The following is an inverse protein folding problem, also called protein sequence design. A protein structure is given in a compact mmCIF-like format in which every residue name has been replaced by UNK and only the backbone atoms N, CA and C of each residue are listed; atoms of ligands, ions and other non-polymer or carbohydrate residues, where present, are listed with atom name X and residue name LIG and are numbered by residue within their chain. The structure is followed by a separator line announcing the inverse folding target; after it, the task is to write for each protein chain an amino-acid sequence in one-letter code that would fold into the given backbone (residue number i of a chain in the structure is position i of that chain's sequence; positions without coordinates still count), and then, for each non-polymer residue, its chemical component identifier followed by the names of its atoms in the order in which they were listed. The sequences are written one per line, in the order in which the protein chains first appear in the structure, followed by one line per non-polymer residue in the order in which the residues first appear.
data_IF_841616457913
#
_entry.id   IF_841616457913
#
_cell.length_a   1.000
_cell.length_b   1.000
_cell.length_c   1.000
_cell.angle_alpha   90.00
_cell.angle_beta   90.00
_cell.angle_gamma   90.00
#
_symmetry.space_group_name_H-M   'P 1'
#
loop_
_entity.id
_entity.type
_entity.pdbx_description
1 polymer ?
#
# COMPACT_ATOMS: atom_id res chain seq x y z
N UNK A 1 14.38 12.17 -18.41
CA UNK A 1 14.77 12.11 -16.97
C UNK A 1 14.36 13.10 -15.87
N UNK A 2 13.47 13.30 -15.43
CA UNK A 2 13.24 14.78 -14.56
C UNK A 2 14.44 15.06 -13.57
N UNK A 3 15.15 15.77 -13.34
CA UNK A 3 16.27 16.56 -12.10
C UNK A 3 14.73 17.15 -11.48
N UNK A 4 14.47 16.08 -10.15
CA UNK A 4 13.75 16.61 -9.25
C UNK A 4 13.49 15.99 -8.22
N UNK A 5 14.72 14.97 -7.80
CA UNK A 5 14.62 13.91 -6.26
C UNK A 5 15.07 15.00 -4.97
N UNK A 6 16.30 16.12 -5.03
CA UNK A 6 17.14 16.54 -4.35
C UNK A 6 16.58 17.75 -2.93
N UNK A 7 15.73 18.00 -2.79
CA UNK A 7 15.47 18.30 -1.76
C UNK A 7 14.50 18.09 -0.84
N UNK A 8 14.36 17.04 -0.25
CA UNK A 8 13.75 16.74 0.81
C UNK A 8 14.56 15.69 2.03
N UNK A 9 15.74 16.00 1.97
CA UNK A 9 16.45 15.48 2.91
C UNK A 9 16.36 16.68 4.13
N UNK A 10 16.11 17.71 4.56
CA UNK A 10 16.15 18.44 5.72
C UNK A 10 15.13 18.50 6.83
N UNK A 11 13.95 17.94 6.27
CA UNK A 11 12.45 17.92 6.86
C UNK A 11 12.46 16.41 7.86
N UNK A 12 13.08 15.49 7.59
CA UNK A 12 12.91 14.15 7.64
C UNK A 12 13.88 13.95 8.66
N UNK A 13 15.40 14.80 8.88
CA UNK A 13 16.18 14.70 9.86
C UNK A 13 16.25 14.84 10.75
N UNK A 14 14.87 15.83 10.94
CA UNK A 14 14.29 16.66 12.08
C UNK A 14 12.89 15.49 13.24
N UNK A 15 12.58 14.63 12.46
CA UNK A 15 11.69 13.23 13.20
C UNK A 15 12.25 12.24 13.51
N UNK A 16 13.20 11.59 12.17
CA UNK A 16 14.08 10.82 12.67
C UNK A 16 15.12 10.90 13.70
N UNK A 17 15.25 12.21 14.36
CA UNK A 17 16.64 12.66 15.06
C UNK A 17 16.06 12.10 16.43
N UNK A 18 15.13 11.89 16.74
CA UNK A 18 14.14 11.65 18.01
C UNK A 18 14.04 9.97 17.99
N UNK A 19 14.47 9.23 17.28
CA UNK A 19 14.09 7.86 17.84
C UNK A 19 15.28 6.84 17.86
N UNK A 20 15.64 7.05 19.35
CA UNK A 20 16.75 5.59 19.52
C UNK A 20 16.47 4.57 19.00
N UNK A 21 17.50 4.18 17.57
CA UNK A 21 17.59 2.76 17.86
C UNK A 21 18.30 1.38 17.73
N UNK A 22 18.93 2.20 19.32
CA UNK A 22 20.13 1.36 19.52
C UNK A 22 19.22 0.15 20.38
N UNK A 23 18.56 0.33 20.86
CA UNK A 23 17.93 -0.51 21.94
C UNK A 23 16.41 -1.04 21.29
N UNK A 24 16.16 -1.02 19.79
CA UNK A 24 15.73 -1.65 18.88
C UNK A 24 15.84 -3.22 18.52
N UNK A 25 14.98 -3.85 18.64
CA UNK A 25 15.65 -5.36 18.42
C UNK A 25 15.85 -5.41 16.47
N UNK A 26 16.76 -6.51 16.12
CA UNK A 26 17.03 -6.42 14.69
C UNK A 26 17.02 -7.51 14.55
N UNK A 27 16.12 -7.93 13.55
CA UNK A 27 15.42 -7.26 12.29
C UNK A 27 14.28 -6.57 12.73
N UNK A 28 13.87 -5.14 12.51
CA UNK A 28 12.23 -4.99 12.95
C UNK A 28 11.94 -4.10 12.39
N UNK A 29 10.49 -4.10 11.72
CA UNK A 29 9.94 -2.98 11.47
C UNK A 29 9.17 -2.38 12.16
N UNK A 30 9.23 -0.69 12.53
CA UNK A 30 9.11 0.14 13.36
C UNK A 30 8.14 0.96 12.75
N UNK A 31 7.18 1.54 13.55
CA UNK A 31 5.87 2.42 13.00
C UNK A 31 6.37 3.49 13.92
N UNK A 32 6.59 4.65 13.58
CA UNK A 32 6.27 6.03 14.15
C UNK A 32 4.66 6.66 14.03
N UNK A 33 4.25 6.82 15.79
CA UNK A 33 3.04 6.54 16.03
C UNK A 33 2.68 8.43 15.30
N UNK A 34 3.67 9.24 16.04
CA UNK A 34 3.25 10.48 15.44
C UNK A 34 3.29 10.86 14.21
N UNK A 35 4.27 10.59 13.13
CA UNK A 35 4.17 10.55 12.07
C UNK A 35 3.16 10.22 11.00
N UNK A 36 2.55 8.53 11.98
CA UNK A 36 1.20 7.97 11.35
C UNK A 36 -0.09 8.78 11.63
N UNK A 37 -0.35 9.79 12.67
CA UNK A 37 -0.71 10.17 12.83
C UNK A 37 -1.26 11.42 11.88
N UNK A 38 0.29 12.00 11.97
CA UNK A 38 -0.27 12.97 10.80
C UNK A 38 -0.55 12.64 9.39
N UNK A 39 -0.45 11.69 8.83
CA UNK A 39 -1.03 11.01 7.77
C UNK A 39 -2.37 10.93 8.01
N UNK A 40 -2.95 10.53 9.05
CA UNK A 40 -4.31 10.18 9.41
C UNK A 40 -5.46 11.69 9.16
N UNK A 41 -4.52 12.57 10.01
CA UNK A 41 -4.96 13.81 10.16
C UNK A 41 -4.88 14.64 8.84
N UNK A 42 -3.73 14.52 7.79
CA UNK A 42 -4.40 15.00 6.50
C UNK A 42 -5.53 14.02 5.53
N UNK A 43 -5.07 12.76 5.33
CA UNK A 43 -6.40 12.30 4.91
C UNK A 43 -7.70 12.71 5.24
N UNK A 44 -7.65 12.42 6.98
CA UNK A 44 -9.51 13.22 7.37
C UNK A 44 -9.54 14.92 7.08
N UNK A 45 -9.27 15.35 6.69
CA UNK A 45 -8.80 16.32 6.57
C UNK A 45 -9.35 16.55 4.94
N UNK A 46 -9.22 16.19 4.13
CA UNK A 46 -9.17 15.65 2.63
C UNK A 46 -10.90 14.78 2.49
N UNK A 47 -11.08 13.90 2.84
CA UNK A 47 -12.21 13.67 3.46
C UNK A 47 -13.32 14.57 3.83
N UNK A 48 -13.20 14.82 4.48
CA UNK A 48 -14.22 16.04 5.18
C UNK A 48 -14.03 17.53 4.21
N UNK A 49 -12.98 17.82 3.92
CA UNK A 49 -13.35 19.21 2.87
C UNK A 49 -13.94 18.41 1.87
N UNK A 50 -13.41 17.40 0.98
CA UNK A 50 -13.85 17.41 -0.14
C UNK A 50 -15.54 16.54 0.12
N UNK A 51 -16.05 15.95 0.93
CA UNK A 51 -17.21 15.23 1.39
C UNK A 51 -17.23 14.00 0.62
N UNK A 52 -16.45 13.58 0.69
CA UNK A 52 -16.49 11.99 0.28
C UNK A 52 -15.53 10.81 1.07
N UNK A 53 -15.56 9.50 0.84
CA UNK A 53 -15.25 8.57 1.74
C UNK A 53 -14.16 8.33 1.41
N UNK A 54 -13.15 8.15 2.36
CA UNK A 54 -11.90 7.63 2.06
C UNK A 54 -11.82 6.50 2.88
N UNK A 55 -11.30 5.08 2.48
CA UNK A 55 -11.40 3.49 3.35
C UNK A 55 -9.70 3.36 3.23
N UNK A 56 -9.43 2.55 4.34
CA UNK A 56 -7.83 1.97 4.49
C UNK A 56 -7.83 0.81 2.99
N UNK A 57 -6.80 0.48 2.62
CA UNK A 57 -6.28 -0.48 1.40
C UNK A 57 -5.34 -1.02 2.21
N UNK A 58 -6.11 -2.35 2.56
CA UNK A 58 -4.98 -3.50 3.55
C UNK A 58 -3.93 -4.33 2.89
N UNK A 59 -3.85 -4.17 1.35
CA UNK A 59 -3.14 -5.10 0.69
C UNK A 59 -1.63 -4.02 0.88
N UNK A 60 -1.99 -2.08 0.97
CA UNK A 60 -0.86 -1.93 1.30
C UNK A 60 -0.39 -1.49 2.62
N UNK A 61 -1.05 -1.82 3.34
CA UNK A 61 -0.76 -1.69 4.86
C UNK A 61 -1.92 -2.18 5.89
N UNK A 62 -1.41 -3.22 6.60
CA UNK A 62 -2.26 -4.34 7.51
C UNK A 62 -1.97 -4.33 8.58
N UNK A 63 -1.20 -3.53 9.21
CA UNK A 63 -0.48 -3.69 11.19
C UNK A 63 -2.18 -3.65 11.93
N UNK A 64 -2.79 -4.53 11.88
CA UNK A 64 -3.74 -4.87 12.63
C UNK A 64 -3.57 -3.95 14.21
N UNK A 65 -2.78 -4.06 14.93
CA UNK A 65 -2.42 -3.33 16.45
C UNK A 65 -2.37 -2.41 16.65
N UNK A 66 -2.40 -1.30 15.23
CA UNK A 66 -3.03 0.39 15.38
C UNK A 66 -4.26 0.49 14.22
N UNK A 67 -5.39 -0.34 13.99
CA UNK A 67 -6.36 0.25 13.81
C UNK A 67 -6.94 0.94 14.93
N UNK A 68 -7.31 0.48 15.93
CA UNK A 68 -7.87 1.42 17.37
C UNK A 68 -6.92 3.15 16.74
N UNK A 69 -5.96 3.43 16.27
CA UNK A 69 -5.34 4.81 16.06
C UNK A 69 -6.45 5.27 14.97
N UNK A 70 -6.80 4.34 13.62
CA UNK A 70 -6.89 4.69 12.56
C UNK A 70 -8.47 4.56 12.26
N UNK A 71 -8.95 4.14 13.49
CA UNK A 71 -10.73 4.34 13.65
C UNK A 71 -10.96 5.38 13.97
N UNK A 72 -10.16 6.22 14.73
CA UNK A 72 -10.30 7.97 15.24
C UNK A 72 -10.40 8.93 14.44
N UNK A 73 -9.77 8.15 12.75
CA UNK A 73 -9.62 8.81 11.57
C UNK A 73 -10.92 8.45 10.09
N UNK A 74 -10.49 7.25 10.35
CA UNK A 74 -11.20 6.75 9.15
C UNK A 74 -11.91 5.24 9.44
N UNK A 75 -12.95 4.82 9.72
CA UNK A 75 -13.64 3.37 10.35
C UNK A 75 -13.18 2.87 8.97
N UNK A 76 -13.30 2.73 7.85
CA UNK A 76 -13.45 1.73 6.88
C UNK A 76 -12.56 1.13 6.21
N UNK A 77 -12.16 0.20 5.74
CA UNK A 77 -11.16 -0.56 4.95
C UNK A 77 -11.77 -1.36 3.97
N UNK A 78 -10.81 -1.69 3.07
CA UNK A 78 -10.81 -2.25 1.64
C UNK A 78 -10.63 -3.75 1.46
N UNK A 79 -10.28 -4.36 1.58
CA UNK A 79 -10.24 -5.98 1.75
C UNK A 79 -10.22 -6.77 0.06
N UNK A 80 -9.30 -7.23 -0.19
CA UNK A 80 -8.27 -8.03 -1.91
C UNK A 80 -8.52 -9.06 -1.47
N UNK A 81 -8.92 -10.13 0.03
CA UNK A 81 -9.06 -11.51 -0.13
C UNK A 81 -9.92 -12.03 1.20
N UNK A 82 -10.70 -12.76 1.50
CA UNK A 82 -10.94 -13.29 2.73
C UNK A 82 -10.36 -13.11 3.97
N UNK A 83 -8.91 -13.49 4.14
CA UNK A 83 -8.32 -13.30 4.83
C UNK A 83 -8.11 -11.78 4.90
N UNK A 84 -8.39 -10.62 4.47
CA UNK A 84 -8.25 -9.21 4.73
C UNK A 84 -9.73 -8.74 4.45
N UNK A 85 -10.55 -9.45 4.31
CA UNK A 85 -11.78 -9.12 4.87
C UNK A 85 -12.37 -9.58 6.17
N UNK A 86 -11.86 -10.65 6.74
CA UNK A 86 -11.94 -11.16 8.09
C UNK A 86 -11.01 -10.02 8.82
N UNK A 87 -9.83 -9.86 8.77
CA UNK A 87 -9.12 -8.74 9.34
C UNK A 87 -9.77 -7.58 9.73
N UNK A 88 -10.14 -6.75 8.50
CA UNK A 88 -11.57 -5.83 8.85
C UNK A 88 -12.44 -6.04 9.69
N UNK A 89 -13.41 -7.07 9.43
CA UNK A 89 -14.65 -7.58 10.43
C UNK A 89 -14.10 -7.62 11.95
N UNK A 90 -13.11 -8.29 12.08
CA UNK A 90 -12.48 -8.50 13.36
C UNK A 90 -11.89 -8.05 14.14
N UNK A 91 -10.68 -6.98 13.60
CA UNK A 91 -10.31 -5.66 14.11
C UNK A 91 -10.27 -4.62 13.74
N UNK A 92 -10.89 -4.44 12.45
CA UNK A 92 -11.24 -2.89 12.06
C UNK A 92 -12.64 -2.31 12.18
N UNK A 93 -13.57 -3.67 13.05
CA UNK A 93 -14.47 -3.63 13.72
C UNK A 93 -15.85 -3.50 12.49
N UNK A 94 -15.60 -3.29 11.52
CA UNK A 94 -16.01 -2.82 10.43
C UNK A 94 -16.79 -3.67 9.33
N UNK A 95 -17.42 -3.95 8.33
CA UNK A 95 -17.32 -4.97 7.10
C UNK A 95 -16.74 -4.02 5.96
N UNK A 96 -15.80 -4.79 5.22
CA UNK A 96 -14.72 -4.65 4.09
C UNK A 96 -15.70 -4.04 3.16
N UNK A 97 -15.04 -3.22 2.25
CA UNK A 97 -15.48 -3.27 0.88
C UNK A 97 -14.29 -3.48 0.30
N UNK A 98 -14.96 -5.16 -0.51
CA UNK A 98 -14.04 -6.45 -0.65
C UNK A 98 -13.96 -6.19 -2.47
N UNK A 99 -13.07 -6.60 -2.37
CA UNK A 99 -12.42 -6.54 -4.42
C UNK A 99 -11.40 -7.56 -4.63
N UNK A 100 -11.85 -8.66 -4.96
CA UNK A 100 -10.65 -9.74 -5.55
C UNK A 100 -11.30 -9.69 -7.53
N UNK A 101 -9.75 -10.25 -7.74
CA UNK A 101 -9.62 -10.51 -9.01
C UNK A 101 -10.70 -11.80 -9.63
N UNK A 102 -10.39 -12.87 -8.47
CA UNK A 102 -11.28 -14.09 -8.24
C UNK A 102 -11.64 -14.62 -7.30
N UNK A 103 -13.05 -15.36 -6.95
CA UNK A 103 -14.05 -15.27 -5.87
C UNK A 103 -13.94 -16.92 -6.38
N UNK A 104 -13.43 -17.57 -5.36
CA UNK A 104 -14.12 -18.99 -5.21
C UNK A 104 -15.55 -19.24 -4.73
N UNK A 105 -16.59 -20.28 -4.91
CA UNK A 105 -17.58 -20.96 -4.17
C UNK A 105 -17.53 -20.98 -3.03
N UNK A 106 -15.90 -21.56 -2.61
CA UNK A 106 -15.61 -21.98 -0.83
C UNK A 106 -15.67 -21.14 -0.31
N UNK A 107 -15.14 -20.07 -0.42
CA UNK A 107 -14.84 -19.00 0.29
C UNK A 107 -15.97 -17.36 0.15
N UNK A 108 -16.65 -17.71 -1.00
CA UNK A 108 -17.07 -16.66 -1.10
C UNK A 108 -18.67 -16.12 -0.17
N UNK A 109 -19.10 -17.59 0.50
CA UNK A 109 -20.25 -17.14 1.73
C UNK A 109 -19.58 -16.22 2.65
N UNK A 110 -17.82 -16.91 3.23
CA UNK A 110 -17.51 -15.94 4.45
C UNK A 110 -16.83 -14.81 3.82
N UNK A 111 -16.61 -14.59 2.57
CA UNK A 111 -15.95 -13.02 2.17
C UNK A 111 -17.57 -12.27 2.65
N UNK A 112 -19.03 -12.53 2.16
CA UNK A 112 -20.21 -11.84 2.10
C UNK A 112 -20.42 -11.59 3.67
N UNK A 113 -20.16 -12.43 4.70
CA UNK A 113 -20.34 -12.46 6.10
C UNK A 113 -19.56 -11.06 6.97
N UNK A 114 -18.61 -10.65 6.20
CA UNK A 114 -17.60 -10.16 5.79
C UNK A 114 -17.43 -8.61 5.51
N UNK A 115 -18.30 -8.24 4.41
CA UNK A 115 -18.71 -7.29 3.59
C UNK A 115 -19.81 -6.52 3.69
N UNK A 116 -19.96 -5.55 3.55
CA UNK A 116 -20.56 -4.32 3.23
C UNK A 116 -20.92 -4.41 1.84
N UNK A 117 -19.86 -3.87 1.14
CA UNK A 117 -19.62 -3.97 -0.41
C UNK A 117 -18.89 -4.98 -0.54
N UNK A 118 -19.59 -5.55 -2.25
CA UNK A 118 -18.70 -6.50 -2.95
C UNK A 118 -18.80 -5.95 -4.70
N UNK A 119 -17.29 -6.00 -4.87
CA UNK A 119 -17.18 -5.49 -6.13
C UNK A 119 -16.62 -6.79 -7.17
N UNK A 120 -17.17 -6.65 -8.36
CA UNK A 120 -16.69 -8.07 -9.30
C UNK A 120 -16.24 -7.97 -10.51
N UNK A 121 -15.38 -8.54 -10.60
CA UNK A 121 -14.25 -8.30 -11.68
C UNK A 121 -14.62 -8.62 -13.61
N UNK A 122 -15.70 -9.14 -13.21
CA UNK A 122 -16.13 -9.65 -14.61
C UNK A 122 -17.90 -9.64 -14.25
N UNK A 123 -18.52 -9.51 -15.89
CA UNK A 123 -19.80 -9.84 -15.94
C UNK A 123 -19.98 -11.59 -15.72
N UNK A 124 -19.26 -12.35 -16.14
CA UNK A 124 -19.40 -13.69 -15.72
C UNK A 124 -18.92 -13.99 -14.00
N UNK A 125 -18.53 -13.37 -13.08
CA UNK A 125 -17.90 -13.25 -12.05
C UNK A 125 -19.51 -13.10 -11.26
N UNK A 126 -20.03 -11.64 -11.36
CA UNK A 126 -21.49 -11.14 -10.68
C UNK A 126 -22.78 -11.96 -11.41
N UNK A 127 -22.54 -12.23 -12.58
CA UNK A 127 -23.73 -13.35 -12.76
C UNK A 127 -24.03 -14.79 -11.61
N UNK A 128 -22.50 -15.15 -11.43
CA UNK A 128 -22.24 -16.83 -10.78
C UNK A 128 -22.52 -16.07 -9.43
N UNK A 129 -22.09 -15.19 -8.73
CA UNK A 129 -22.02 -14.68 -7.03
C UNK A 129 -23.33 -14.03 -7.01
N UNK A 130 -23.74 -13.15 -7.28
CA UNK A 130 -24.94 -11.90 -7.21
C UNK A 130 -26.25 -12.58 -6.57
N UNK A 131 -26.49 -13.75 -7.52
CA UNK A 131 -27.27 -14.39 -6.58
C UNK A 131 -27.21 -14.88 -4.94
N UNK A 132 -26.25 -15.22 -4.48
CA UNK A 132 -26.02 -15.57 -3.34
C UNK A 132 -25.96 -13.75 -2.17
N UNK A 133 -25.85 -12.41 -2.57
CA UNK A 133 -25.81 -11.54 -2.19
C UNK A 133 -27.21 -10.85 -1.74
N UNK A 134 -28.21 -11.58 -2.28
CA UNK A 134 -29.49 -10.86 -2.12
C UNK A 134 -30.11 -11.22 -0.70
N UNK A 135 -29.54 -11.84 0.20
CA UNK A 135 -29.91 -12.01 1.32
C UNK A 135 -28.98 -11.21 2.41
N UNK A 136 -28.01 -10.82 1.85
CA UNK A 136 -27.30 -10.39 2.94
C UNK A 136 -27.33 -8.76 2.71
N UNK A 137 -27.93 -7.77 2.53
CA UNK A 137 -28.01 -6.55 2.41
C UNK A 137 -26.36 -6.11 2.21
N UNK A 138 -25.82 -6.37 1.01
CA UNK A 138 -24.54 -6.30 0.50
C UNK A 138 -24.82 -5.46 -0.90
N UNK A 139 -24.14 -4.38 -0.47
CA UNK A 139 -24.20 -3.72 -2.25
C UNK A 139 -23.62 -3.80 -3.00
N UNK A 140 -23.38 -4.23 -4.24
CA UNK A 140 -22.48 -4.84 -5.12
C UNK A 140 -22.44 -3.86 -6.25
N UNK A 141 -21.18 -4.18 -6.72
CA UNK A 141 -20.36 -2.82 -8.06
C UNK A 141 -19.82 -3.76 -8.68
N UNK A 142 -19.53 -3.20 -9.70
CA UNK A 142 -18.35 -4.01 -11.32
C UNK A 142 -17.39 -2.72 -11.34
N UNK A 143 -16.49 -3.47 -11.23
CA UNK A 143 -14.91 -3.26 -11.46
C UNK A 143 -14.82 -2.51 -13.00
N UNK A 144 -14.85 -1.82 -13.15
CA UNK A 144 -14.56 -1.04 -14.64
C UNK A 144 -13.03 -0.46 -14.91
N UNK A 145 -12.91 -1.20 -16.69
CA UNK A 145 -11.30 -0.83 -17.38
C UNK A 145 -11.65 0.61 -17.89
N UNK A 146 -11.20 1.40 -17.73
CA UNK A 146 -11.47 2.81 -18.67
C UNK A 146 -10.06 3.01 -19.44
N UNK A 147 -8.93 1.80 -19.52
CA UNK A 147 -8.09 1.50 -20.57
C UNK A 147 -7.30 3.04 -20.70
N UNK A 148 -7.19 3.47 -19.79
CA UNK A 148 -6.25 4.39 -19.70
C UNK A 148 -5.85 4.49 -18.37
N UNK A 149 -4.44 4.43 -18.07
CA UNK A 149 -3.62 4.90 -17.23
C UNK A 149 -2.44 5.30 -17.21
N UNK A 150 -1.75 6.93 -16.95
CA UNK A 150 -0.50 7.09 -16.81
C UNK A 150 0.47 6.40 -16.06
N UNK A 151 0.24 5.20 -15.71
CA UNK A 151 1.35 4.34 -15.18
C UNK A 151 2.22 3.25 -15.63
N UNK A 152 3.60 3.87 -16.19
CA UNK A 152 4.80 3.62 -17.26
C UNK A 152 4.88 2.23 -16.94
N UNK A 153 4.85 1.80 -15.51
CA UNK A 153 5.54 0.43 -15.72
C UNK A 153 4.53 -0.86 -15.57
N UNK A 154 4.26 -1.70 -17.14
CA UNK A 154 3.55 -2.43 -17.27
C UNK A 154 2.97 -3.55 -15.99
N UNK A 155 3.72 -3.96 -15.23
CA UNK A 155 3.66 -4.44 -13.70
C UNK A 155 2.38 -3.65 -13.23
N UNK A 156 2.16 -2.67 -13.30
CA UNK A 156 1.75 -1.65 -12.01
C UNK A 156 0.51 -0.92 -12.98
N UNK A 157 0.29 -1.27 -13.89
CA UNK A 157 -0.44 -0.59 -15.09
C UNK A 157 -1.74 -0.91 -15.06
N UNK A 158 -2.65 -1.47 -14.67
CA UNK A 158 -4.39 -2.26 -14.53
C UNK A 158 -4.74 -2.01 -15.99
N UNK A 159 -4.65 -1.20 -16.59
CA UNK A 159 -4.94 -0.71 -18.12
C UNK A 159 -4.21 -0.96 -19.22
N UNK A 160 -3.06 -1.68 -18.79
CA UNK A 160 -2.14 -2.22 -20.04
C UNK A 160 -3.32 -3.27 -20.90
N UNK A 161 -2.77 -3.20 -22.23
CA UNK A 161 -3.53 -4.16 -23.32
C UNK A 161 -3.30 -5.99 -22.64
N UNK A 162 -4.30 -6.47 -22.65
CA UNK A 162 -4.79 -7.76 -21.61
C UNK A 162 -4.96 -7.98 -20.73
N UNK A 163 -4.95 -6.65 -19.81
CA UNK A 163 -5.36 -6.63 -18.56
C UNK A 163 -6.43 -7.69 -17.84
N UNK A 164 -6.03 -7.99 -16.92
CA UNK A 164 -7.30 -8.80 -16.60
C UNK A 164 -8.21 -8.38 -15.78
N UNK A 165 -8.16 -7.11 -15.04
CA UNK A 165 -8.68 -6.34 -14.05
C UNK A 165 -9.60 -5.44 -14.90
N UNK A 166 -11.04 -5.56 -14.43
CA UNK A 166 -12.15 -4.80 -14.74
C UNK A 166 -12.74 -4.95 -15.98
N UNK A 167 -13.80 -4.43 -16.21
CA UNK A 167 -14.93 -4.78 -17.37
C UNK A 167 -14.19 -3.50 -18.72
N UNK A 168 -13.98 -3.47 -19.79
CA UNK A 168 -14.01 -2.34 -20.78
C UNK A 168 -15.38 -2.12 -21.12
N UNK A 169 -15.63 -0.96 -21.27
CA UNK A 169 -17.06 0.25 -22.12
C UNK A 169 -17.53 -0.77 -22.91
N UNK A 170 -17.17 -1.51 -23.93
CA UNK A 170 -17.52 -2.30 -25.11
C UNK A 170 -18.26 -3.59 -25.00
N UNK A 171 -18.01 -4.16 -23.44
CA UNK A 171 -18.55 -5.47 -23.16
C UNK A 171 -19.58 -5.36 -22.34
N UNK A 172 -19.96 -3.66 -21.79
CA UNK A 172 -21.48 -3.13 -20.70
C UNK A 172 -22.02 -3.08 -22.00
N UNK A 173 -23.60 -3.12 -21.72
CA UNK A 173 -24.82 -3.18 -22.68
C UNK A 173 -25.14 -1.81 -22.22
N UNK A 174 -26.31 -1.36 -22.78
CA UNK A 174 -26.69 0.11 -22.87
C UNK A 174 -27.10 0.47 -21.17
N UNK A 175 -27.37 -0.69 -20.84
CA UNK A 175 -28.02 -0.51 -18.89
C UNK A 175 -26.67 -1.92 -18.09
N UNK A 176 -26.38 -1.47 -17.42
CA UNK A 176 -25.89 -2.49 -16.10
C UNK A 176 -26.65 -3.26 -15.73
N UNK A 177 -26.48 -4.55 -15.53
CA UNK A 177 -27.16 -5.71 -14.93
C UNK A 177 -27.82 -5.29 -13.89
N UNK A 178 -29.12 -5.68 -13.37
CA UNK A 178 -29.98 -5.69 -12.47
C UNK A 178 -29.08 -5.88 -11.08
N UNK A 179 -29.41 -5.34 -10.29
CA UNK A 179 -28.39 -5.40 -8.64
C UNK A 179 -27.33 -5.04 -9.01
N UNK A 180 -26.74 -4.21 -9.87
CA UNK A 180 -25.46 -3.73 -9.99
C UNK A 180 -25.85 -2.20 -9.15
N UNK A 181 -24.89 -1.34 -8.32
CA UNK A 181 -25.10 -0.49 -7.01
C UNK A 181 -24.07 0.14 -7.11
N UNK A 182 -23.00 -0.12 -7.89
CA UNK A 182 -21.49 0.92 -7.98
C UNK A 182 -20.78 0.39 -8.93
N UNK A 183 -19.92 1.22 -9.28
CA UNK A 183 -19.21 0.81 -10.23
C UNK A 183 -17.30 1.56 -9.50
N UNK A 184 -16.28 0.78 -10.14
CA UNK A 184 -15.02 0.92 -9.28
C UNK A 184 -14.14 0.88 -10.42
N UNK A 185 -12.72 2.15 -10.25
CA UNK A 185 -11.89 1.90 -11.00
C UNK A 185 -10.63 2.11 -10.19
N UNK A 186 -9.57 1.21 -10.78
CA UNK A 186 -8.24 1.61 -10.02
C UNK A 186 -6.74 1.38 -11.17
N UNK A 187 -6.91 2.31 -11.33
CA UNK A 187 -6.07 2.47 -12.23
C UNK A 187 -4.68 4.05 -11.93
N UNK A 188 -4.41 4.19 -10.99
CA UNK A 188 -3.81 5.03 -10.14
C UNK A 188 -2.49 4.05 -9.23
N UNK A 189 -1.14 4.60 -9.46
CA UNK A 189 -0.09 3.94 -8.73
C UNK A 189 0.86 5.82 -7.88
N UNK A 190 0.43 5.44 -6.99
CA UNK A 190 1.19 6.49 -6.74
C UNK A 190 1.31 8.02 -7.27
N UNK A 191 0.25 8.06 -7.81
CA UNK A 191 -0.36 8.92 -8.90
C UNK A 191 -0.44 10.36 -7.94
N UNK A 192 -0.72 11.65 -8.78
CA UNK A 192 -0.98 13.56 -8.23
C UNK A 192 -2.67 13.28 -8.46
N UNK A 193 -3.04 14.25 -7.79
CA UNK A 193 -4.56 14.87 -8.01
C UNK A 193 -4.83 14.89 -9.69
N UNK A 194 -3.84 15.32 -10.64
CA UNK A 194 -4.05 15.61 -11.89
C UNK A 194 -4.20 14.33 -12.65
N UNK A 195 -3.35 13.25 -12.25
CA UNK A 195 -3.64 12.19 -12.94
C UNK A 195 -5.23 11.49 -12.53
N UNK A 196 -5.31 11.83 -11.19
CA UNK A 196 -7.02 11.33 -10.91
C UNK A 196 -8.39 12.06 -12.24
N UNK A 197 -7.67 13.50 -12.49
CA UNK A 197 -8.42 14.62 -13.06
C UNK A 197 -8.44 13.74 -14.59
N UNK A 198 -7.29 12.93 -15.43
CA UNK A 198 -7.20 12.47 -16.11
C UNK A 198 -8.19 12.07 -17.01
N UNK A 199 -7.84 10.44 -15.28
CA UNK A 199 -8.45 9.50 -15.55
C UNK A 199 -10.06 9.97 -15.11
N UNK A 200 -10.14 10.50 -14.73
CA UNK A 200 -12.05 11.17 -14.41
C UNK A 200 -12.53 11.39 -15.31
N UNK A 201 -11.66 11.93 -16.46
CA UNK A 201 -12.25 12.49 -17.48
C UNK A 201 -12.33 11.32 -18.84
N UNK A 202 -11.60 10.26 -19.03
CA UNK A 202 -11.86 9.56 -19.96
C UNK A 202 -12.96 8.23 -18.73
N UNK A 203 -12.93 8.34 -17.72
CA UNK A 203 -13.55 7.43 -16.97
C UNK A 203 -15.40 8.03 -17.05
N UNK A 204 -15.87 9.20 -17.01
CA UNK A 204 -17.06 9.78 -17.43
C UNK A 204 -17.37 9.64 -18.90
N UNK A 205 -16.46 9.90 -20.01
CA UNK A 205 -16.42 9.82 -21.27
C UNK A 205 -16.89 8.48 -21.64
N UNK A 206 -16.56 7.38 -20.75
CA UNK A 206 -16.53 6.22 -21.63
C UNK A 206 -17.78 5.36 -20.47
N UNK A 207 -17.98 5.99 -19.36
CA UNK A 207 -19.08 4.87 -18.61
C UNK A 207 -20.35 6.18 -18.07
N UNK A 208 -20.33 7.24 -18.37
CA UNK A 208 -20.57 8.24 -17.77
C UNK A 208 -22.30 8.22 -17.78
N UNK A 209 -22.55 7.46 -18.87
CA UNK A 209 -23.86 7.00 -19.07
C UNK A 209 -24.53 6.40 -18.17
N UNK A 210 -23.39 5.23 -17.24
CA UNK A 210 -24.42 4.68 -16.26
C UNK A 210 -24.40 5.17 -14.78
N UNK A 211 -23.67 6.37 -14.78
CA UNK A 211 -23.83 6.90 -13.56
C UNK A 211 -25.15 7.97 -12.50
N UNK A 212 -26.22 7.43 -13.92
CA UNK A 212 -27.40 7.38 -13.28
C UNK A 212 -28.28 6.44 -12.46
N UNK A 213 -27.81 5.21 -12.41
CA UNK A 213 -28.15 4.16 -12.17
C UNK A 213 -27.58 3.56 -10.86
N UNK A 214 -26.04 3.91 -10.98
CA UNK A 214 -25.59 3.61 -9.46
C UNK A 214 -25.72 4.02 -8.22
N UNK A 215 -25.50 4.12 -6.92
CA UNK A 215 -25.06 5.29 -5.71
C UNK A 215 -24.20 5.26 -5.29
N UNK A 216 -23.13 5.00 -5.79
CA UNK A 216 -21.86 5.03 -5.63
C UNK A 216 -20.25 4.69 -6.55
N UNK A 217 -19.45 5.23 -6.54
CA UNK A 217 -18.54 5.51 -7.44
C UNK A 217 -17.18 5.21 -6.91
N UNK A 218 -16.57 4.23 -6.82
CA UNK A 218 -15.12 4.14 -6.54
C UNK A 218 -13.87 4.05 -7.20
N UNK A 219 -13.34 4.96 -6.62
CA UNK A 219 -12.09 5.52 -7.81
C UNK A 219 -11.06 5.07 -7.50
N UNK A 220 -11.08 3.81 -6.32
CA UNK A 220 -9.76 2.94 -6.10
C UNK A 220 -8.82 3.79 -5.18
N UNK A 221 -7.49 3.06 -5.64
CA UNK A 221 -6.22 3.63 -4.33
C UNK A 221 -5.21 4.70 -5.49
N UNK A 222 -3.91 4.94 -5.31
CA UNK A 222 -2.66 5.45 -6.02
C UNK A 222 -2.96 6.60 -5.58
N UNK A 223 -3.46 7.59 -4.80
CA UNK A 223 -3.95 8.82 -4.85
C UNK A 223 -2.52 8.57 -3.23
N UNK A 224 -1.44 9.21 -3.23
CA UNK A 224 -0.63 9.83 -2.76
C UNK A 224 -0.70 10.97 -1.67
N UNK A 225 -1.65 11.30 -1.21
CA UNK A 225 -1.91 12.74 -0.84
C UNK A 225 -1.05 13.26 0.24
N UNK A 226 -0.60 12.04 0.82
CA UNK A 226 -0.02 12.40 2.34
C UNK A 226 1.86 12.62 1.83
N UNK A 227 2.45 12.52 0.38
CA UNK A 227 3.49 12.64 -0.34
C UNK A 227 3.93 14.26 0.08
N UNK A 228 5.18 14.60 0.45
CA UNK A 228 5.31 16.14 -0.03
C UNK A 228 5.42 16.41 -1.69
N UNK A 229 4.25 17.60 -1.51
CA UNK A 229 4.26 18.48 -2.62
C UNK A 229 3.20 17.96 -3.61
N UNK A 230 2.20 16.91 -3.26
CA UNK A 230 0.78 16.64 -3.29
C UNK A 230 0.28 17.54 -3.13
N UNK A 231 -0.70 18.26 -4.44
CA UNK A 231 -1.35 19.54 -4.52
C UNK A 231 -3.09 18.81 -3.75
N UNK A 232 -3.38 18.84 -2.57
CA UNK A 232 -4.69 18.03 -1.58
C UNK A 232 -5.59 19.53 -2.04
N UNK A 233 -5.79 20.59 -2.21
CA UNK A 233 -6.40 21.82 -2.51
C UNK A 233 -6.71 21.24 -4.15
N UNK A 234 -6.24 20.95 -5.02
CA UNK A 234 -6.68 20.49 -6.33
C UNK A 234 -7.58 19.32 -6.12
N UNK A 235 -7.23 18.49 -5.42
CA UNK A 235 -7.80 17.14 -5.37
C UNK A 235 -9.16 17.35 -4.85
N UNK A 236 -9.11 18.29 -2.97
CA UNK A 236 -10.32 18.61 -3.39
C UNK A 236 -11.21 19.40 -4.23
N UNK A 237 -11.29 19.96 -4.73
CA UNK A 237 -11.69 21.35 -5.41
C UNK A 237 -12.60 20.18 -6.66
N UNK A 238 -11.35 19.35 -7.33
CA UNK A 238 -11.69 17.99 -8.15
C UNK A 238 -13.06 17.68 -7.88
N UNK A 239 -12.65 16.56 -6.71
CA UNK A 239 -13.29 15.92 -5.96
C UNK A 239 -15.14 16.76 -5.55
N UNK A 240 -15.24 17.66 -5.37
CA UNK A 240 -16.43 18.56 -5.11
C UNK A 240 -16.79 18.64 -5.91
N UNK A 241 -16.37 19.48 -7.67
CA UNK A 241 -16.79 19.78 -8.88
C UNK A 241 -17.62 18.10 -10.10
N UNK A 242 -16.67 17.21 -9.47
CA UNK A 242 -17.39 15.77 -9.59
C UNK A 242 -18.41 16.02 -9.12
N UNK A 243 -18.63 15.39 -7.58
CA UNK A 243 -19.73 15.71 -6.92
C UNK A 243 -20.89 16.39 -6.87
N UNK A 244 -20.36 18.05 -7.84
CA UNK A 244 -21.94 18.68 -8.01
C UNK A 244 -22.62 18.38 -9.34
N UNK A 245 -21.54 17.86 -10.21
CA UNK A 245 -22.34 17.51 -11.47
C UNK A 245 -23.21 16.07 -10.93
N UNK A 246 -22.97 15.29 -9.96
CA UNK A 246 -23.07 13.34 -9.45
C UNK A 246 -23.62 13.39 -7.94
N UNK A 247 -24.50 14.67 -7.86
CA UNK A 247 -24.75 14.94 -6.27
C UNK A 247 -25.53 13.86 -5.67
N UNK A 248 -25.70 12.55 -6.34
CA UNK A 248 -26.52 10.97 -5.96
C UNK A 248 -25.22 10.32 -5.51
N UNK A 249 -24.50 10.60 -6.36
CA UNK A 249 -23.14 9.33 -5.82
C UNK A 249 -22.29 9.77 -5.07
N UNK A 250 -22.28 8.80 -3.79
CA UNK A 250 -21.00 8.42 -3.10
C UNK A 250 -19.98 7.89 -3.60
N UNK A 251 -18.96 9.03 -3.23
CA UNK A 251 -17.63 9.27 -3.97
C UNK A 251 -16.71 8.35 -3.02
N UNK A 252 -15.45 7.22 -3.39
CA UNK A 252 -15.28 6.39 -2.27
C UNK A 252 -13.56 6.78 -2.75
N UNK A 253 -12.52 6.57 -2.57
CA UNK A 253 -11.10 6.19 -3.00
C UNK A 253 -10.58 5.48 -1.68
N UNK A 254 -9.49 4.87 -1.89
CA UNK A 254 -9.03 3.34 -1.67
C UNK A 254 -7.39 3.82 -1.54
N UNK A 255 -7.17 4.86 -1.18
CA UNK A 255 -5.72 5.06 -0.82
C UNK A 255 -4.72 3.91 0.25
N UNK A 256 -3.58 3.59 0.02
CA UNK A 256 -2.91 2.51 1.01
C UNK A 256 -1.71 2.92 1.80
N UNK A 257 -0.32 2.99 0.67
CA UNK A 257 0.82 3.55 0.86
C UNK A 257 0.66 4.91 1.76
N UNK A 258 -0.53 6.09 1.14
CA UNK A 258 -0.83 7.14 1.93
C UNK A 258 -1.02 7.26 3.33
N UNK A 259 -1.65 6.36 3.74
CA UNK A 259 -1.93 5.85 5.33
C UNK A 259 -0.55 6.00 5.89
N UNK A 260 0.37 5.24 5.42
CA UNK A 260 1.76 4.89 6.28
C UNK A 260 2.79 5.11 5.64
N UNK A 261 2.48 6.51 4.40
CA UNK A 261 3.95 7.28 4.28
C UNK A 261 5.00 7.51 4.41
N UNK A 262 6.10 7.17 4.80
CA UNK A 262 7.25 7.84 5.45
C UNK A 262 6.90 8.10 7.01
N UNK A 263 6.15 6.76 7.63
CA UNK A 263 5.61 6.93 9.28
C UNK A 263 6.42 5.57 9.87
N UNK A 264 7.16 5.10 9.03
CA UNK A 264 8.35 4.08 9.88
C UNK A 264 9.10 3.57 9.08
N UNK A 265 10.33 2.44 9.95
CA UNK A 265 11.71 2.53 9.38
C UNK A 265 11.67 0.59 9.22
N UNK A 266 12.06 -0.03 8.75
CA UNK A 266 13.03 -1.26 8.49
C UNK A 266 14.12 -0.80 9.36
N UNK A 267 14.44 -1.53 10.88
CA UNK A 267 15.78 -1.59 11.27
C UNK A 267 16.36 -3.07 11.44
N UNK A 268 17.77 -2.75 10.64
CA UNK A 268 19.06 -4.22 10.67
C UNK A 268 19.82 -3.85 11.25
N UNK A 269 20.79 -4.59 10.95
CA UNK A 269 22.53 -4.85 11.53
C UNK A 269 23.25 -5.51 10.49
N UNK A 270 24.66 -4.76 10.42
CA UNK A 270 25.25 -5.28 9.16
C UNK A 270 25.98 -6.87 10.32
N UNK A 271 26.30 -8.28 9.63
CA UNK A 271 26.58 -9.01 10.42
C UNK A 271 28.01 -10.07 9.48
N UNK A 272 28.04 -9.08 8.13
CA UNK A 272 29.45 -9.28 7.74
C UNK A 272 29.62 -8.41 6.96
N UNK A 273 30.65 -8.68 6.81
CA UNK A 273 31.42 -7.86 5.20
C UNK A 273 32.58 -8.41 4.61
N UNK A 274 32.06 -8.84 3.11
CA UNK A 274 32.82 -9.69 2.06
C UNK A 274 33.27 -8.70 1.04
N UNK A 275 34.67 -9.36 0.42
CA UNK A 275 35.21 -8.06 -0.55
C UNK A 275 34.93 -9.17 -1.65
N UNK A 276 34.86 -9.01 -2.95
CA UNK A 276 35.16 -9.69 -3.94
C UNK A 276 35.43 -8.92 -5.45
N UNK A 277 36.43 -8.87 -5.87
CA UNK A 277 37.04 -8.23 -6.98
C UNK A 277 36.49 -6.32 -6.84
N UNK A 278 37.12 -6.17 -5.64
CA UNK A 278 37.06 -4.54 -5.04
C UNK A 278 35.65 -4.27 -4.86
N UNK A 279 34.85 -5.05 -4.87
CA UNK A 279 33.42 -4.22 -4.23
C UNK A 279 33.54 -5.02 -2.85
N UNK A 280 32.96 -4.23 -1.90
CA UNK A 280 32.37 -4.69 -0.92
C UNK A 280 31.41 -4.67 -0.52
N UNK A 281 30.74 -5.75 -0.17
CA UNK A 281 29.49 -6.13 0.37
C UNK A 281 29.48 -6.83 2.03
N UNK A 282 28.57 -5.46 2.75
CA UNK A 282 28.02 -5.74 3.89
C UNK A 282 26.63 -6.47 3.86
N UNK A 283 26.72 -7.68 4.51
CA UNK A 283 25.53 -8.36 4.57
C UNK A 283 25.11 -7.91 5.45
N UNK A 284 23.50 -8.07 5.85
CA UNK A 284 22.62 -7.79 6.63
C UNK A 284 21.43 -9.21 7.20
N UNK A 285 21.64 -8.75 8.39
CA UNK A 285 19.95 -9.68 9.29
C UNK A 285 18.77 -9.72 8.51
N UNK A 286 18.73 -8.62 7.22
CA UNK A 286 17.47 -9.01 6.84
C UNK A 286 17.57 -9.18 5.14
N UNK A 287 16.39 -9.60 4.29
CA UNK A 287 16.49 -9.89 2.80
C UNK A 287 15.82 -9.02 2.36
N UNK A 288 16.11 -8.44 1.45
CA UNK A 288 15.58 -8.12 0.14
C UNK A 288 14.58 -8.40 -0.27
N UNK A 289 14.91 -10.11 -0.63
CA UNK A 289 13.89 -11.25 -1.23
C UNK A 289 12.67 -11.64 -0.08
N UNK A 290 12.89 -11.76 0.75
CA UNK A 290 12.34 -11.56 1.97
C UNK A 290 11.28 -10.67 2.67
N UNK A 291 11.86 -9.62 2.93
CA UNK A 291 11.80 -8.29 3.59
C UNK A 291 11.23 -7.19 2.87
N UNK A 292 11.84 -6.44 1.66
CA UNK A 292 11.62 -5.99 1.02
C UNK A 292 11.73 -6.08 -0.30
N UNK A 293 10.70 -7.06 -1.09
CA UNK A 293 10.74 -7.52 -2.49
C UNK A 293 10.95 -6.53 -3.49
N UNK A 294 9.56 -5.52 -3.06
CA UNK A 294 9.70 -4.44 -3.63
C UNK A 294 10.46 -4.04 -4.64
N UNK A 295 11.97 -3.52 -3.56
CA UNK A 295 12.90 -3.40 -4.03
C UNK A 295 13.43 -3.79 -4.84
N UNK A 296 13.22 -5.16 -5.23
CA UNK A 296 13.72 -6.46 -6.55
C UNK A 296 12.37 -6.33 -7.84
N UNK A 297 11.36 -6.12 -7.42
CA UNK A 297 10.22 -6.05 -8.10
C UNK A 297 9.90 -5.05 -8.87
N UNK A 298 10.33 -3.95 -8.41
CA UNK A 298 10.25 -2.80 -8.84
C UNK A 298 11.38 -1.87 -9.21
N UNK A 299 12.50 -2.74 -9.01
CA UNK A 299 13.63 -1.95 -8.99
C UNK A 299 14.03 -0.62 -8.62
N UNK A 300 13.83 -0.53 -7.12
CA UNK A 300 13.99 0.67 -6.55
C UNK A 300 14.83 0.93 -5.47
N UNK A 301 15.87 1.49 -5.20
CA UNK A 301 16.82 2.09 -4.26
C UNK A 301 16.12 2.67 -2.86
N UNK A 302 15.87 1.80 -1.71
CA UNK A 302 15.70 2.42 -0.59
C UNK A 302 16.53 3.47 -0.28
N UNK A 303 16.00 4.45 0.58
CA UNK A 303 16.66 5.46 1.35
C UNK A 303 17.05 5.11 2.56
N UNK A 304 18.16 4.96 3.00
CA UNK A 304 18.57 5.14 4.29
C UNK A 304 19.47 5.99 4.99
N UNK A 305 18.93 6.01 6.70
CA UNK A 305 19.35 7.35 7.58
C UNK A 305 21.02 7.09 7.74
N UNK A 306 21.39 7.79 6.95
CA UNK A 306 23.09 8.53 7.08
C UNK A 306 23.50 8.06 5.63
N UNK A 307 23.08 7.39 5.11
CA UNK A 307 24.20 7.19 3.90
C UNK A 307 23.15 7.68 2.51
N UNK A 308 24.10 7.73 1.70
CA UNK A 308 23.81 8.09 -0.14
C UNK A 308 23.61 7.50 -1.35
N UNK A 309 23.95 8.14 -2.25
CA UNK A 309 24.19 7.59 -3.44
C UNK A 309 25.70 7.15 -3.48
N UNK A 310 26.33 5.78 -3.73
CA UNK A 310 27.80 5.64 -4.10
C UNK A 310 28.58 7.23 -4.63
N UNK A 311 29.31 7.87 -3.89
CA UNK A 311 29.98 9.18 -3.84
C UNK A 311 31.41 8.93 -4.48
N UNK A 312 32.22 8.86 -5.45
CA UNK A 312 33.76 8.63 -5.30
C UNK A 312 34.45 9.58 -4.00
N UNK A 313 35.70 8.77 -3.46
CA UNK A 313 36.33 9.15 -2.22
C UNK A 313 35.56 8.77 -0.84
N UNK A 314 34.30 8.52 -1.05
CA UNK A 314 33.98 8.22 0.99
C UNK A 314 33.66 6.65 0.79
N UNK A 315 33.43 6.47 1.93
CA UNK A 315 33.24 4.35 2.29
C UNK A 315 32.20 3.74 1.28
N UNK A 316 31.97 3.07 0.28
CA UNK A 316 30.86 2.67 -0.13
C UNK A 316 30.99 0.92 -0.14
N UNK A 317 29.59 0.63 -0.16
CA UNK A 317 28.86 -0.90 0.18
C UNK A 317 27.64 -0.94 -0.55
N UNK A 318 27.98 -2.49 -1.39
CA UNK A 318 26.33 -3.24 -1.71
C UNK A 318 26.19 -3.52 -0.17
N UNK A 319 24.43 -3.63 -0.12
CA UNK A 319 24.24 -3.98 0.54
C UNK A 319 23.39 -5.45 0.20
N UNK A 320 23.78 -6.69 0.95
CA UNK A 320 23.23 -7.71 0.50
C UNK A 320 22.53 -8.50 1.95
N UNK A 321 21.59 -9.07 1.20
CA UNK A 321 20.66 -10.16 2.61
C UNK A 321 21.21 -11.44 2.77
N UNK A 322 20.69 -11.69 3.73
CA UNK A 322 21.03 -13.34 4.65
C UNK A 322 20.23 -14.37 3.73
N UNK A 323 19.47 -14.21 2.83
CA UNK A 323 18.81 -15.51 2.13
C UNK A 323 19.88 -16.21 1.36
N UNK A 324 19.67 -17.41 0.85
CA UNK A 324 20.65 -17.85 -0.18
C UNK A 324 20.54 -17.52 -1.87
N UNK A 325 19.42 -16.69 -2.00
CA UNK A 325 19.13 -16.41 -3.35
C UNK A 325 20.60 -15.30 -3.45
N UNK A 326 20.80 -15.67 -5.02
CA UNK A 326 22.55 -14.83 -5.15
C UNK A 326 22.33 -13.54 -5.40
N UNK A 327 20.90 -13.13 -5.87
CA UNK A 327 20.43 -11.58 -6.26
C UNK A 327 20.09 -11.13 -4.88
N UNK A 328 20.09 -11.69 -3.93
CA UNK A 328 19.13 -10.76 -2.59
C UNK A 328 20.34 -9.51 -2.22
N UNK A 329 20.49 -9.07 -3.06
CA UNK A 329 21.42 -7.42 -2.82
C UNK A 329 20.90 -6.83 -3.45
N UNK A 330 20.88 -5.16 -3.17
CA UNK A 330 20.90 -3.86 -3.47
C UNK A 330 21.74 -2.76 -3.70
N UNK A 331 21.89 -2.51 -4.55
CA UNK A 331 22.97 -1.06 -4.92
C UNK A 331 24.00 -0.66 -4.08
N UNK A 332 24.61 0.60 -4.52
CA UNK A 332 26.03 0.17 -3.65
C UNK A 332 25.44 2.09 -2.78
N UNK A 333 25.69 2.39 -1.56
CA UNK A 333 25.74 3.47 -0.83
C UNK A 333 27.27 3.72 -0.22
N UNK A 334 27.27 4.93 -0.64
CA UNK A 334 28.30 5.60 0.48
C UNK A 334 27.49 5.85 2.21
N UNK A 335 28.83 5.73 3.24
CA UNK A 335 28.64 6.24 4.16
C UNK A 335 29.63 6.93 4.71
N UNK A 336 29.57 7.92 5.95
CA UNK A 336 30.51 8.86 6.13
C UNK A 336 31.86 8.38 6.98
N UNK A 337 31.59 7.17 7.14
CA UNK A 337 32.64 6.16 7.99
C UNK A 337 32.69 4.82 7.57
N UNK A 338 33.71 3.87 7.61
CA UNK A 338 33.85 2.50 7.36
C UNK A 338 32.81 1.47 8.02
N UNK A 339 31.47 0.94 7.52
CA UNK A 339 30.76 0.04 8.15
C UNK A 339 31.61 -0.95 9.19
N UNK A 340 30.82 -1.14 10.09
CA UNK A 340 31.46 -2.61 11.12
C UNK A 340 30.54 -3.61 11.16
N UNK A 341 31.20 -4.77 11.54
CA UNK A 341 30.19 -5.96 12.09
C UNK A 341 29.26 -5.14 13.22
N UNK A 342 28.15 -5.50 13.17
CA UNK A 342 27.25 -4.70 14.11
C UNK A 342 26.44 -3.01 13.96
N UNK A 343 27.31 -2.71 13.27
CA UNK A 343 26.79 -1.03 12.88
C UNK A 343 25.14 -1.40 12.48
N UNK A 344 24.25 -0.52 12.87
CA UNK A 344 22.81 -0.19 12.26
C UNK A 344 22.68 0.21 11.13
N UNK A 345 21.93 -0.13 9.69
CA UNK A 345 21.21 -0.18 9.05
C UNK A 345 19.78 0.21 9.07
N UNK A 346 19.04 1.59 8.51
CA UNK A 346 17.99 1.87 8.99
C UNK A 346 17.32 1.91 7.70
N UNK A 347 16.49 1.02 6.84
CA UNK A 347 15.74 1.62 5.96
C UNK A 347 14.75 2.98 6.09
N UNK A 348 13.84 3.39 5.67
CA UNK A 348 13.56 4.40 5.51
C UNK A 348 12.01 4.10 4.80
N UNK A 349 10.82 4.07 5.18
CA UNK A 349 9.43 4.15 4.51
C UNK A 349 9.69 2.40 4.41
N UNK A 350 9.57 1.68 5.07
CA UNK A 350 9.46 0.20 5.18
C UNK A 350 8.17 -0.08 5.78
N UNK A 351 6.95 0.67 5.69
CA UNK A 351 5.57 -0.32 6.26
C UNK A 351 4.44 -0.34 5.97
N UNK A 352 4.76 0.26 4.75
CA UNK A 352 3.45 0.21 3.77
C UNK A 352 4.29 -0.97 2.89
N UNK A 353 3.17 -1.75 1.87
CA UNK A 353 3.77 -2.58 0.94
C UNK A 353 4.57 -3.44 1.50
N UNK A 354 5.74 -3.18 1.97
CA UNK A 354 6.94 -3.54 2.15
C UNK A 354 6.88 -4.84 3.53
N UNK A 355 5.89 -4.37 4.59
CA UNK A 355 5.89 -4.91 5.63
C UNK A 355 4.74 -6.13 5.08
N UNK A 356 3.88 -5.74 4.53
CA UNK A 356 2.98 -6.50 4.09
C UNK A 356 3.16 -8.05 2.94
N UNK A 357 3.85 -7.39 2.33
CA UNK A 357 4.52 -8.73 0.44
C UNK A 357 5.51 -9.51 1.38
N UNK A 358 6.11 -9.72 3.01
CA UNK A 358 7.17 -10.75 3.62
C UNK A 358 6.83 -11.84 3.18
N UNK A 359 7.95 -12.94 2.57
CA UNK A 359 8.08 -14.18 2.95
C UNK A 359 9.35 -14.78 3.92
N UNK A 360 8.86 -16.08 4.31
CA UNK A 360 10.12 -16.82 5.09
C UNK A 360 11.00 -18.02 4.09
N UNK A 361 11.27 -16.96 2.67
CA UNK A 361 12.11 -17.89 2.02
C UNK A 361 13.55 -18.48 2.46
N UNK A 362 14.29 -19.91 2.83
CA UNK A 362 15.31 -20.45 3.07
C UNK A 362 15.27 -20.24 4.92
N UNK A 363 13.59 -20.40 5.16
CA UNK A 363 13.31 -20.15 6.81
C UNK A 363 14.07 -18.38 7.41
N UNK A 364 14.04 -17.56 6.40
CA UNK A 364 14.69 -16.58 7.00
C UNK A 364 12.93 -15.79 7.86
N UNK A 365 13.49 -15.87 9.21
CA UNK A 365 12.31 -14.93 10.08
C UNK A 365 11.89 -13.68 9.63
N UNK A 366 10.73 -13.19 9.40
CA UNK A 366 10.21 -11.93 9.53
C UNK A 366 10.84 -11.51 10.63
N UNK A 367 11.03 -10.19 10.41
CA UNK A 367 11.47 -9.01 11.45
C UNK A 367 10.19 -8.96 12.32
N UNK A 368 11.09 -8.48 13.92
CA UNK A 368 9.72 -8.28 14.50
C UNK A 368 9.16 -6.95 14.14
N UNK A 369 7.89 -6.46 15.09
CA UNK A 369 6.98 -5.20 14.41
C UNK A 369 6.94 -4.91 16.02
N UNK A 370 7.21 -3.35 15.56
CA UNK A 370 7.07 -2.63 16.86
C UNK A 370 6.83 -1.14 16.87
N UNK A 371 6.10 -0.48 17.44
CA UNK A 371 5.77 0.81 17.76
C UNK A 371 6.53 1.57 18.32
N UNK A 372 7.48 3.13 18.22
CA UNK A 372 7.42 4.45 18.64
C UNK A 372 6.71 4.92 18.64
N UNK A 373 6.08 5.05 19.66
CA UNK A 373 4.34 5.83 20.24
C UNK A 373 4.76 7.60 20.17
N UNK A 374 4.16 8.26 20.35
CA UNK A 374 4.05 9.80 20.45
C UNK A 374 4.78 9.68 21.82
N UNK A 375 4.81 9.38 22.86
CA UNK A 375 5.32 9.30 24.19
C UNK A 375 7.07 9.68 23.88
N UNK A 376 7.66 8.67 22.52
CA UNK A 376 8.35 8.42 22.44
C UNK A 376 9.75 7.07 23.40
N UNK A 377 8.73 6.03 23.22
CA UNK A 377 8.78 5.02 23.56
C UNK A 377 8.78 3.78 22.82
N UNK A 378 9.96 3.01 22.50
CA UNK A 378 9.61 1.86 21.74
C UNK A 378 8.56 0.71 22.40
N UNK A 379 8.03 0.19 21.68
CA UNK A 379 6.92 -1.23 22.19
C UNK A 379 7.15 -1.87 21.18
N UNK A 380 7.26 -3.15 21.61
CA UNK A 380 7.35 -4.69 20.53
C UNK A 380 6.16 -4.81 20.82
N UNK A 381 5.65 -5.37 19.64
CA UNK A 381 4.25 -6.02 19.22
C UNK A 381 4.18 -7.42 18.81
N UNK A 382 5.57 -7.68 18.29
CA UNK A 382 5.28 -9.20 17.74
C UNK A 382 6.72 -9.18 17.52
N UNK A 383 7.46 -11.16 18.04
CA UNK A 383 8.52 -11.75 17.45
C UNK A 383 8.36 -12.63 16.78
N UNK A 384 8.95 -13.55 15.71
CA UNK A 384 8.72 -14.39 14.81
C UNK A 384 9.88 -15.27 15.16
N UNK A 385 9.46 -16.76 15.16
CA UNK A 385 10.22 -17.66 15.21
C UNK A 385 10.05 -19.25 14.52
N UNK A 386 10.56 -19.81 14.86
CA UNK A 386 10.83 -20.85 14.33
C UNK A 386 9.25 -21.95 13.96
N UNK A 387 8.44 -21.62 14.84
CA UNK A 387 7.12 -21.88 14.83
C UNK A 387 6.22 -21.14 13.53
N UNK A 388 6.66 -20.14 13.30
CA UNK A 388 5.78 -19.19 12.29
C UNK A 388 6.46 -19.87 11.18
N UNK A 389 7.72 -20.07 10.82
CA UNK A 389 8.01 -20.97 9.50
C UNK A 389 7.70 -22.64 9.33
N UNK A 390 7.58 -22.97 10.17
CA UNK A 390 7.21 -24.62 10.12
C UNK A 390 5.70 -24.45 10.41
N UNK A 391 4.83 -24.09 10.82
CA UNK A 391 3.52 -24.11 10.95
C UNK A 391 3.03 -23.82 9.45
N UNK A 392 3.50 -23.22 8.28
CA UNK A 392 3.21 -23.14 7.28
C UNK A 392 3.46 -23.82 6.31
N UNK A 393 4.76 -25.07 6.64
CA UNK A 393 5.57 -25.88 5.43
C UNK A 393 4.31 -27.28 5.60
N UNK A 394 3.60 -27.75 6.80
CA UNK A 394 2.56 -28.97 7.11
C UNK A 394 2.09 -29.05 8.15
#
# INVERSE_FOLDING_TARGET
MPENYYLCTSYYQIITLKMDYSNIPSPCYVLDEAAFRKNLELIKSVKDRAGVEIILAFKAFAMWSVFPIVREYIPYSTASSLAEARLAFEEMGSPAHTYGPAYTDREFPAIMNCSSHITFNSLTQFERFYPQTQFNNISCGLRINPEFSDVETDLYNPCAPGSRLGIVAGLLGDKLPEGVEGLHFHTLCESSSYDLEKTLAVVEEKFGKYFPQIKWLNMGGGHLMTREGYDTDHLVSLLKSFKARYPHLMLILEPGSAFAWRSGVLVSNVVDIVENKGIKTAMLNVSFACHMPDCLEMPYKPSIIGATDAIPGKPAYRLGGNSCLSGDFMGDWSFDKDLKIGDRIVFEDMIHYTMVKTTMFNGVSHPAIGIWTKENEFKLIREFGYEDYKSRLS
#
